data_IF_555254433806
#
_entry.id   IF_555254433806
#
_cell.length_a   1.000
_cell.length_b   1.000
_cell.length_c   1.000
_cell.angle_alpha   90.00
_cell.angle_beta   90.00
_cell.angle_gamma   90.00
#
_symmetry.space_group_name_H-M   'P 1'
#
loop_
_entity.id
_entity.type
_entity.pdbx_description
1 polymer ?
#
# COMPACT_ATOMS: atom_id res chain seq x y z
N UNK A 1 14.32 -2.70 13.53
CA UNK A 1 13.57 -2.18 12.83
C UNK A 1 13.66 -2.98 11.64
N UNK A 2 12.82 -3.49 10.96
CA UNK A 2 12.45 -4.00 9.72
C UNK A 2 12.38 -2.97 8.91
N UNK A 3 13.68 -2.96 8.19
CA UNK A 3 14.21 -1.91 7.30
C UNK A 3 13.26 -2.38 5.70
N UNK A 4 12.05 -1.29 5.78
CA UNK A 4 11.31 -1.50 4.51
C UNK A 4 11.73 -1.04 3.40
N UNK A 5 11.76 -1.78 2.58
CA UNK A 5 12.18 -1.12 1.06
C UNK A 5 11.01 -0.23 0.50
N UNK A 6 11.63 1.36 0.35
CA UNK A 6 10.89 2.14 -0.40
C UNK A 6 10.26 1.90 -1.24
N UNK A 7 10.14 0.62 -2.02
CA UNK A 7 9.29 0.57 -3.44
C UNK A 7 7.83 -0.60 -2.60
N UNK A 8 8.24 -0.40 -1.24
CA UNK A 8 6.61 -1.41 -1.17
C UNK A 8 5.89 -0.18 -0.18
N UNK A 9 7.02 1.11 0.09
CA UNK A 9 6.00 2.19 0.65
C UNK A 9 5.10 2.88 -0.09
N UNK A 10 5.56 2.79 -1.85
CA UNK A 10 5.39 3.29 -2.71
C UNK A 10 4.22 2.99 -3.16
N UNK A 11 4.56 1.13 -3.43
CA UNK A 11 3.17 0.16 -3.72
C UNK A 11 2.04 0.64 -2.75
N UNK A 12 2.13 0.30 -1.69
CA UNK A 12 0.96 0.74 -0.72
C UNK A 12 0.63 2.04 -0.77
N UNK A 13 1.16 2.98 -1.03
CA UNK A 13 0.76 4.27 -1.15
C UNK A 13 -0.35 4.65 -2.53
N UNK A 14 0.55 4.17 -3.68
CA UNK A 14 -0.56 4.04 -4.69
C UNK A 14 -1.99 3.55 -4.81
N UNK A 15 -1.86 1.60 -3.72
CA UNK A 15 -2.98 1.31 -3.80
C UNK A 15 -3.98 2.35 -3.18
N UNK A 16 -3.71 3.24 -2.09
CA UNK A 16 -4.48 3.91 -0.82
C UNK A 16 -5.02 4.98 -1.99
N UNK A 17 -4.27 5.35 -2.58
CA UNK A 17 -4.56 6.50 -4.02
C UNK A 17 -5.57 6.17 -4.62
N UNK A 18 -5.68 4.97 -5.45
CA UNK A 18 -6.68 3.84 -5.62
C UNK A 18 -7.59 3.95 -5.27
N UNK A 19 -7.24 3.43 -3.81
CA UNK A 19 -8.68 3.53 -2.84
C UNK A 19 -9.57 4.60 -3.17
N UNK A 20 -8.77 5.56 -2.20
CA UNK A 20 -9.41 7.08 -2.70
C UNK A 20 -10.03 7.08 -3.74
N UNK A 21 -9.64 6.99 -4.81
CA UNK A 21 -10.24 7.22 -6.01
C UNK A 21 -11.61 6.36 -6.16
N UNK A 22 -11.91 5.61 -5.56
CA UNK A 22 -13.43 5.03 -5.24
C UNK A 22 -14.74 5.84 -4.78
N UNK A 23 -13.92 6.55 -3.94
CA UNK A 23 -15.01 7.13 -3.40
C UNK A 23 -15.70 8.78 -3.96
N UNK A 24 -17.04 8.74 -3.99
CA UNK A 24 -17.89 9.21 -4.62
C UNK A 24 -18.44 8.51 -6.62
N UNK A 25 -17.43 7.53 -7.02
CA UNK A 25 -17.44 6.67 -8.20
C UNK A 25 -18.84 5.74 -7.72
N UNK A 26 -19.52 5.33 -8.67
CA UNK A 26 -20.69 4.42 -9.27
C UNK A 26 -20.28 3.80 -10.31
N UNK A 27 -21.33 2.89 -10.44
CA UNK A 27 -21.65 2.02 -11.52
C UNK A 27 -20.34 1.57 -12.49
N UNK A 28 -20.48 1.38 -13.57
CA UNK A 28 -19.07 1.09 -14.49
C UNK A 28 -17.50 1.73 -14.05
N UNK A 29 -17.67 3.19 -13.51
CA UNK A 29 -16.77 3.62 -13.28
C UNK A 29 -16.34 3.19 -12.14
N UNK A 30 -17.03 2.87 -11.07
CA UNK A 30 -16.62 2.43 -9.91
C UNK A 30 -16.05 0.86 -9.90
N UNK A 31 -16.50 -0.32 -10.76
CA UNK A 31 -15.97 -1.50 -11.20
C UNK A 31 -15.26 -1.60 -11.50
N UNK A 32 -14.33 -0.31 -12.85
CA UNK A 32 -13.25 -0.17 -13.21
C UNK A 32 -12.31 -0.16 -12.70
N UNK A 33 -12.55 1.40 -11.87
CA UNK A 33 -11.57 1.68 -10.44
C UNK A 33 -11.29 0.64 -9.41
N UNK A 34 -12.34 -0.36 -9.30
CA UNK A 34 -12.05 -1.18 -8.10
C UNK A 34 -11.12 -2.58 -8.29
N UNK A 35 -11.05 -2.67 -9.92
CA UNK A 35 -10.50 -3.07 -10.25
C UNK A 35 -9.05 -2.90 -10.24
N UNK A 36 -8.58 -1.97 -10.67
CA UNK A 36 -7.40 -0.95 -10.72
C UNK A 36 -7.18 -1.07 -9.09
N UNK A 37 -7.96 -0.53 -7.86
CA UNK A 37 -7.31 -1.24 -6.69
C UNK A 37 -6.95 -2.45 -6.26
N UNK A 38 -8.07 -3.18 -6.89
CA UNK A 38 -7.29 -4.73 -6.29
C UNK A 38 -6.26 -5.68 -7.15
N UNK A 39 -5.50 -4.82 -8.55
CA UNK A 39 -4.33 -4.94 -8.84
C UNK A 39 -3.37 -4.60 -8.33
N UNK A 40 -3.24 -3.38 -7.75
CA UNK A 40 -2.41 -2.84 -6.88
C UNK A 40 -2.00 -2.98 -5.89
N UNK A 41 -3.11 -3.59 -5.12
CA UNK A 41 -3.75 -4.42 -3.71
C UNK A 41 -2.89 -5.58 -3.62
N UNK A 42 -2.78 -6.65 -4.71
CA UNK A 42 -2.44 -7.47 -5.10
C UNK A 42 -0.85 -7.45 -5.52
N UNK A 43 -0.35 -6.42 -6.27
CA UNK A 43 0.89 -6.15 -6.01
C UNK A 43 1.54 -5.91 -4.71
N UNK A 44 1.05 -5.03 -3.67
CA UNK A 44 1.32 -4.53 -2.95
C UNK A 44 1.81 -5.82 -1.46
N UNK A 45 0.31 -6.68 -2.08
CA UNK A 45 1.01 -8.05 -0.89
C UNK A 45 1.59 -9.36 -1.60
N UNK A 46 1.80 -9.66 -2.68
CA UNK A 46 3.11 -10.13 -3.45
C UNK A 46 4.26 -9.60 -3.27
N UNK A 47 4.27 -8.41 -2.74
CA UNK A 47 6.07 -7.41 -2.73
C UNK A 47 5.95 -7.43 -1.01
N UNK A 48 5.39 -7.53 -0.29
CA UNK A 48 5.06 -7.83 1.57
C UNK A 48 5.70 -9.08 1.67
N UNK A 49 4.84 -10.19 0.64
CA UNK A 49 5.09 -11.78 0.81
C UNK A 49 6.94 -12.39 0.86
N UNK A 50 7.00 -11.61 -0.83
CA UNK A 50 8.19 -12.00 -1.08
C UNK A 50 9.83 -11.21 -0.02
N UNK A 51 9.44 -10.00 0.04
CA UNK A 51 10.40 -9.32 1.56
C UNK A 51 10.43 -10.09 2.64
N UNK A 52 8.88 -10.82 3.05
CA UNK A 52 8.67 -11.44 4.18
C UNK A 52 9.61 -12.59 4.29
N UNK A 53 9.53 -13.42 2.88
CA UNK A 53 10.25 -14.50 2.88
C UNK A 53 11.89 -14.41 2.85
N UNK A 54 12.28 -13.04 2.35
CA UNK A 54 13.56 -12.94 1.85
C UNK A 54 14.67 -12.69 3.50
N UNK A 55 13.56 -12.00 4.29
CA UNK A 55 14.41 -11.16 5.53
C UNK A 55 13.97 -12.38 6.88
N UNK A 56 12.98 -13.69 6.15
CA UNK A 56 12.95 -14.35 7.17
C UNK A 56 11.54 -13.64 8.58
N UNK A 57 11.09 -12.39 8.28
CA UNK A 57 9.95 -11.62 8.78
C UNK A 57 8.62 -12.22 8.53
N UNK A 58 7.66 -11.68 9.91
CA UNK A 58 6.35 -12.44 9.49
C UNK A 58 5.81 -11.09 8.54
N UNK A 59 4.92 -11.57 7.68
CA UNK A 59 4.36 -10.92 6.64
C UNK A 59 2.79 -9.69 7.08
N UNK A 60 2.55 -10.66 8.44
CA UNK A 60 2.28 -9.52 8.67
C UNK A 60 2.86 -8.34 9.51
N UNK A 61 3.80 -8.74 10.08
CA UNK A 61 4.52 -7.09 10.58
C UNK A 61 5.30 -6.50 9.85
N UNK A 62 5.55 -6.93 8.45
CA UNK A 62 5.99 -5.93 7.08
C UNK A 62 4.85 -5.42 6.59
N UNK A 63 3.84 -6.16 6.63
CA UNK A 63 2.09 -5.39 6.33
C UNK A 63 2.05 -3.87 7.25
N UNK A 64 1.97 -4.21 8.68
CA UNK A 64 1.68 -3.09 9.79
C UNK A 64 3.03 -2.01 9.25
N UNK A 65 4.33 -2.52 9.21
CA UNK A 65 5.03 -1.66 9.13
C UNK A 65 4.89 -0.83 8.25
N UNK A 66 5.00 -1.44 6.85
CA UNK A 66 4.44 -0.62 5.15
C UNK A 66 3.56 0.84 5.61
N UNK A 67 2.11 0.04 6.11
CA UNK A 67 1.27 0.85 6.65
C UNK A 67 1.25 2.26 7.49
N UNK A 68 2.68 1.80 8.27
CA UNK A 68 2.98 2.95 9.12
C UNK A 68 3.52 3.76 8.99
N UNK A 69 4.64 3.26 7.77
CA UNK A 69 5.80 4.04 7.22
C UNK A 69 4.61 4.67 5.70
N UNK A 70 3.62 4.43 5.27
CA UNK A 70 2.79 4.75 4.63
C UNK A 70 2.31 6.39 4.79
N UNK A 71 1.68 5.93 6.35
CA UNK A 71 1.09 6.89 6.96
C UNK A 71 2.20 7.98 7.73
N UNK A 72 3.23 8.03 7.89
CA UNK A 72 4.63 8.59 8.20
C UNK A 72 5.16 9.86 7.05
N UNK A 73 4.67 8.94 5.93
CA UNK A 73 5.27 9.79 4.93
C UNK A 73 3.68 10.69 4.86
N UNK A 74 2.33 10.71 4.72
CA UNK A 74 1.10 11.26 4.71
C UNK A 74 1.25 12.52 5.54
N UNK A 75 1.83 11.95 6.74
CA UNK A 75 1.76 12.95 7.73
C UNK A 75 2.49 13.72 7.84
N UNK A 76 3.75 14.01 7.22
CA UNK A 76 4.73 15.08 7.45
C UNK A 76 4.64 15.95 5.78
N UNK A 77 3.85 16.15 5.77
CA UNK A 77 3.49 17.81 4.71
C UNK A 77 3.81 18.84 5.41
N UNK A 78 5.29 18.74 6.18
CA UNK A 78 5.18 19.95 7.08
C UNK A 78 4.42 20.81 8.04
N UNK A 79 5.46 20.11 9.20
CA UNK A 79 4.97 21.33 10.63
C UNK A 79 5.49 22.30 10.05
N UNK A 80 4.31 23.27 9.15
CA UNK A 80 4.79 24.84 9.36
C UNK A 80 3.54 25.58 9.97
#
# INVERSE_FOLDING_TARGET
>A
MTDIPDELIRLERTAEEERARLAGLTGDAYEEQRRRFCTASDAVRAAITAHAEATGADPREVEQAVRQAVRQTQEDPAVE
#
